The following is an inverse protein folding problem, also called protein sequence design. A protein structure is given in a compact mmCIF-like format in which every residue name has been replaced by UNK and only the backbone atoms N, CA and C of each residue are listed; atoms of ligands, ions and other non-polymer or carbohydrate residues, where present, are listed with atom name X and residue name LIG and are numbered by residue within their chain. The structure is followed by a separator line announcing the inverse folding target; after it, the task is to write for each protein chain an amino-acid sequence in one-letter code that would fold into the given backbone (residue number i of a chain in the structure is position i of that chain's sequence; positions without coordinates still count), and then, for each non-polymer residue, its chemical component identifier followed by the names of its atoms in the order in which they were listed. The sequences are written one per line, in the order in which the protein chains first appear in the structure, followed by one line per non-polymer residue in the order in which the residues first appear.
data_IF_485696058497
#
_entry.id   IF_485696058497
#
_cell.length_a   1.000
_cell.length_b   1.000
_cell.length_c   1.000
_cell.angle_alpha   90.00
_cell.angle_beta   90.00
_cell.angle_gamma   90.00
#
_symmetry.space_group_name_H-M   'P 1'
#
loop_
_entity.id
_entity.type
_entity.pdbx_description
1 polymer ?
#
# COMPACT_ATOMS: atom_id res chain seq x y z
N UNK A 1 -14.56 -5.40 5.65
CA UNK A 1 -14.34 -4.50 4.23
C UNK A 1 -13.33 -5.53 3.60
N UNK A 2 -14.25 -4.92 2.51
CA UNK A 2 -13.48 -6.02 1.63
C UNK A 2 -12.28 -5.51 0.73
N UNK A 3 -11.11 -6.02 1.07
CA UNK A 3 -10.31 -5.22 0.55
C UNK A 3 -10.30 -5.59 -0.90
N UNK A 4 -9.82 -5.04 -1.91
CA UNK A 4 -9.72 -5.42 -3.38
C UNK A 4 -8.76 -6.88 -3.75
N UNK A 5 -8.47 -7.59 -4.68
CA UNK A 5 -7.59 -8.32 -4.93
C UNK A 5 -6.28 -7.23 -4.98
N UNK A 6 -4.91 -8.10 -4.40
CA UNK A 6 -3.85 -7.35 -4.16
C UNK A 6 -3.27 -6.68 -5.50
N UNK A 7 -3.10 -5.65 -5.22
CA UNK A 7 -2.48 -4.71 -6.78
C UNK A 7 -1.12 -5.27 -7.02
N UNK A 8 -0.16 -6.63 -6.69
CA UNK A 8 0.28 -6.84 -7.64
C UNK A 8 0.44 -7.44 -8.73
N UNK A 9 1.71 -7.49 -9.36
CA UNK A 9 1.10 -7.76 -10.46
C UNK A 9 1.29 -9.41 -10.83
N UNK A 10 0.53 -10.03 -11.54
CA UNK A 10 0.08 -11.34 -10.70
C UNK A 10 -0.44 -11.67 -9.75
N UNK A 11 -0.60 -10.91 -8.53
CA UNK A 11 -1.12 -12.00 -7.52
C UNK A 11 -2.82 -11.59 -7.41
N UNK A 12 -3.51 -12.90 -7.60
CA UNK A 12 -4.82 -12.56 -7.46
C UNK A 12 -5.55 -13.15 -6.31
N UNK A 13 -4.24 -13.05 -4.75
CA UNK A 13 -4.94 -13.00 -3.68
C UNK A 13 -5.82 -11.89 -2.86
N UNK A 14 -6.64 -12.34 -2.04
CA UNK A 14 -7.20 -10.90 -1.62
C UNK A 14 -6.07 -9.97 -0.39
N UNK A 15 -5.99 -8.32 -1.10
CA UNK A 15 -5.46 -7.86 -0.15
C UNK A 15 -5.82 -7.70 1.57
N UNK A 16 -5.00 -7.77 2.51
CA UNK A 16 -4.83 -7.90 3.46
C UNK A 16 -4.50 -6.55 4.44
N UNK A 17 -3.90 -5.80 3.86
CA UNK A 17 -2.77 -4.64 4.38
C UNK A 17 -3.35 -3.23 3.40
N UNK A 18 -3.48 -1.95 3.49
CA UNK A 18 -3.13 -1.08 2.98
C UNK A 18 -1.93 -0.53 3.39
N UNK A 19 -1.48 0.27 2.05
CA UNK A 19 0.04 1.10 2.02
C UNK A 19 -0.09 1.90 0.81
N UNK A 20 1.05 2.59 0.96
CA UNK A 20 1.56 3.60 -0.20
C UNK A 20 2.82 3.06 -0.95
N UNK A 21 3.07 2.80 -2.12
CA UNK A 21 4.11 2.57 -3.35
C UNK A 21 4.94 3.88 -3.31
N UNK A 22 6.00 4.19 -3.73
CA UNK A 22 6.62 5.21 -3.87
C UNK A 22 7.12 5.21 -5.51
N UNK A 23 6.23 5.99 -6.47
CA UNK A 23 6.13 5.42 -7.48
C UNK A 23 6.16 6.51 -8.69
N UNK A 24 6.52 6.55 -10.12
CA UNK A 24 6.27 7.79 -10.90
C UNK A 24 4.75 7.60 -11.14
N UNK A 25 4.62 8.49 -11.50
CA UNK A 25 3.31 9.14 -12.69
C UNK A 25 3.60 8.77 -13.86
N UNK A 26 2.66 7.43 -14.79
CA UNK A 26 2.63 7.47 -16.09
C UNK A 26 2.41 9.01 -16.80
N UNK A 27 1.49 9.90 -16.53
CA UNK A 27 1.40 10.68 -17.28
C UNK A 27 2.11 12.22 -16.34
N UNK A 28 2.89 12.06 -15.19
CA UNK A 28 3.75 13.13 -14.56
C UNK A 28 5.11 12.85 -14.32
N UNK A 29 5.99 14.24 -14.73
CA UNK A 29 7.48 14.39 -14.00
C UNK A 29 7.42 14.33 -12.51
N UNK A 30 6.54 13.72 -11.62
CA UNK A 30 6.64 14.03 -10.19
C UNK A 30 6.50 12.40 -9.64
N UNK A 31 7.39 11.81 -8.76
CA UNK A 31 7.52 10.92 -7.95
C UNK A 31 6.28 11.02 -7.23
N UNK A 32 5.85 10.35 -6.63
CA UNK A 32 4.42 10.36 -5.37
C UNK A 32 4.04 9.27 -4.41
N UNK A 33 3.95 9.14 -3.70
CA UNK A 33 2.89 8.04 -2.98
C UNK A 33 1.86 7.90 -3.36
N UNK A 34 1.61 6.44 -4.01
CA UNK A 34 0.63 6.03 -4.79
C UNK A 34 -0.39 4.84 -3.96
N UNK A 35 -1.36 5.11 -3.41
CA UNK A 35 -1.99 4.53 -2.52
C UNK A 35 -2.66 3.42 -3.29
N UNK A 36 -2.00 2.03 -2.24
CA UNK A 36 -2.05 0.52 -2.86
C UNK A 36 -2.64 -0.20 -1.65
N UNK A 37 -3.25 -1.74 -2.16
CA UNK A 37 -3.70 -2.22 -1.43
C UNK A 37 -2.92 -4.01 -1.80
N UNK A 38 -1.73 -4.42 -1.05
CA UNK A 38 -1.15 -5.94 -0.85
C UNK A 38 -1.31 -6.38 -0.41
N UNK A 39 -1.57 -8.10 -0.34
CA UNK A 39 -1.63 -9.20 0.55
C UNK A 39 -0.39 -8.99 1.49
N UNK A 40 -0.43 -10.20 2.81
CA UNK A 40 0.63 -9.95 3.94
C UNK A 40 2.00 -10.47 3.20
N UNK A 41 2.22 -11.30 2.13
CA UNK A 41 3.52 -11.78 1.44
C UNK A 41 3.95 -10.45 0.48
N UNK A 42 3.60 -9.98 -0.34
CA UNK A 42 4.01 -8.36 -0.67
C UNK A 42 4.08 -7.28 -0.30
N UNK A 43 3.21 -7.45 0.70
CA UNK A 43 3.29 -6.43 2.15
C UNK A 43 4.56 -6.31 2.46
N UNK A 44 5.20 -7.41 2.86
CA UNK A 44 7.10 -7.31 3.34
C UNK A 44 7.89 -7.04 2.08
N UNK A 45 7.59 -6.48 1.23
CA UNK A 45 8.19 -6.06 -0.07
C UNK A 45 9.07 -4.64 0.30
N UNK A 46 10.20 -4.65 -0.02
CA UNK A 46 10.69 -3.18 0.68
C UNK A 46 10.13 -1.98 0.00
N UNK A 47 9.70 -2.32 -1.25
CA UNK A 47 8.86 -1.56 -1.92
C UNK A 47 7.32 -0.81 -0.98
N UNK A 48 7.19 -1.30 -0.12
CA UNK A 48 5.88 -1.10 0.23
C UNK A 48 5.74 -0.53 1.25
N UNK A 49 5.20 0.98 1.53
CA UNK A 49 4.89 1.17 2.89
C UNK A 49 3.86 1.08 3.68
N UNK A 50 4.10 0.64 4.67
CA UNK A 50 2.10 0.53 5.28
C UNK A 50 1.92 1.72 5.86
N UNK A 51 0.30 1.59 5.51
CA UNK A 51 -0.44 2.76 6.30
C UNK A 51 -0.42 2.37 7.57
N UNK A 52 0.75 2.41 8.47
CA UNK A 52 0.91 2.75 9.51
C UNK A 52 -0.31 3.70 9.97
N UNK A 53 -1.58 3.32 10.75
CA UNK A 53 -2.59 4.19 11.27
C UNK A 53 -1.36 4.53 11.84
N UNK A 54 -1.15 5.72 12.16
CA UNK A 54 -0.33 6.44 13.64
C UNK A 54 -1.42 6.23 14.47
N UNK A 55 -1.63 5.24 15.09
CA UNK A 55 -2.80 5.42 16.62
C UNK A 55 -1.67 6.58 17.23
N UNK A 56 -2.69 7.60 16.89
CA UNK A 56 -2.51 8.81 17.37
C UNK A 56 -2.89 8.51 18.66
N UNK A 57 -1.84 8.55 19.78
CA UNK A 57 -1.72 8.65 20.98
C UNK A 57 -1.89 9.78 21.41
N UNK A 58 -3.60 10.54 21.39
CA UNK A 58 -4.14 11.62 21.73
C UNK A 58 -3.65 11.00 23.44
N UNK A 59 -2.45 11.75 23.44
CA UNK A 59 -1.63 11.65 25.65
C UNK A 59 -3.15 12.19 25.93
N UNK A 60 -3.76 11.81 26.53
CA UNK A 60 -4.61 12.20 27.25
C UNK A 60 -4.36 13.28 28.66
#
# INVERSE_FOLDING_TARGET
MELKTCNFRGCWKAATTKGHIYGHHKDGTEDSFIPVVACDEHAKEKDFYHYIEQKENQTK
#
